data_IF_735544940776
#
_entry.id   IF_735544940776
#
_cell.length_a   1.000
_cell.length_b   1.000
_cell.length_c   1.000
_cell.angle_alpha   90.00
_cell.angle_beta   90.00
_cell.angle_gamma   90.00
#
_symmetry.space_group_name_H-M   'P 1'
#
loop_
_entity.id
_entity.type
_entity.pdbx_description
1 polymer ?
#
# COMPACT_ATOMS: atom_id res chain seq x y z
N UNK A 1 -3.32 -5.62 14.54
CA UNK A 1 -3.47 -4.37 12.81
C UNK A 1 -4.33 -3.44 14.05
N UNK A 2 -5.59 -4.23 14.57
CA UNK A 2 -6.63 -3.62 15.12
C UNK A 2 -6.55 -2.77 16.11
N UNK A 3 -5.02 -3.24 16.87
CA UNK A 3 -4.53 -2.28 18.14
C UNK A 3 -4.26 -0.97 17.31
N UNK A 4 -3.72 -0.35 16.31
CA UNK A 4 -3.25 0.43 15.65
C UNK A 4 -4.43 1.46 15.50
N UNK A 5 -5.16 1.18 14.73
CA UNK A 5 -6.55 1.80 14.85
C UNK A 5 -7.89 2.19 15.47
N UNK A 6 -7.52 1.20 16.61
CA UNK A 6 -7.93 1.22 18.10
C UNK A 6 -7.39 2.21 18.43
N UNK A 7 -6.14 2.33 18.90
CA UNK A 7 -5.65 3.62 19.55
C UNK A 7 -5.30 4.75 18.83
N UNK A 8 -5.44 4.92 17.43
CA UNK A 8 -5.33 6.41 16.76
C UNK A 8 -6.90 6.87 17.11
N UNK A 9 -8.00 5.77 17.14
CA UNK A 9 -9.21 6.62 17.19
C UNK A 9 -9.44 6.43 18.45
N UNK A 10 -9.17 6.13 19.23
CA UNK A 10 -9.06 6.78 20.86
C UNK A 10 -8.06 8.05 21.27
N UNK A 11 -7.38 8.35 20.30
CA UNK A 11 -6.14 9.30 20.66
C UNK A 11 -6.61 10.45 19.61
N UNK A 12 -7.83 10.26 18.86
CA UNK A 12 -8.69 11.47 18.47
C UNK A 12 -9.92 11.51 18.72
N UNK A 13 -10.26 10.76 18.92
CA UNK A 13 -12.12 11.07 20.29
C UNK A 13 -11.09 11.78 21.94
N UNK A 14 -10.13 11.23 22.33
CA UNK A 14 -9.67 12.13 23.56
C UNK A 14 -9.27 13.53 23.45
N UNK A 15 -7.96 13.58 22.01
CA UNK A 15 -7.72 15.18 21.76
C UNK A 15 -9.09 15.89 21.52
N UNK A 16 -9.93 15.45 20.64
CA UNK A 16 -11.20 16.26 20.54
C UNK A 16 -12.07 16.25 21.67
N UNK A 17 -12.34 15.61 22.71
CA UNK A 17 -12.94 15.89 24.09
C UNK A 17 -12.19 16.78 24.86
N UNK A 18 -11.18 16.77 24.67
CA UNK A 18 -10.58 18.19 25.41
C UNK A 18 -10.30 19.59 24.81
N UNK A 19 -10.54 19.68 23.53
CA UNK A 19 -11.01 20.75 22.70
C UNK A 19 -12.12 21.14 23.37
N UNK A 20 -13.54 20.23 23.32
CA UNK A 20 -14.70 20.38 23.27
C UNK A 20 -14.92 21.25 25.09
N UNK A 21 -14.33 20.58 26.21
CA UNK A 21 -14.07 21.44 27.37
C UNK A 21 -13.36 22.17 27.49
N UNK A 22 -12.55 22.88 26.74
CA UNK A 22 -12.47 24.28 26.89
C UNK A 22 -12.86 25.38 26.17
N UNK A 23 -13.83 24.78 25.12
CA UNK A 23 -14.49 25.78 23.95
C UNK A 23 -15.34 27.03 24.93
N UNK A 24 -15.74 27.09 26.21
CA UNK A 24 -16.84 27.40 26.94
C UNK A 24 -15.64 28.76 27.44
N UNK A 25 -15.88 30.08 27.01
CA UNK A 25 -15.63 31.15 27.06
C UNK A 25 -15.73 32.20 28.86
N UNK A 26 -17.42 31.63 28.92
CA UNK A 26 -18.04 32.76 29.79
C UNK A 26 -17.14 32.47 31.34
N UNK A 27 -16.95 33.48 31.80
CA UNK A 27 -16.57 33.32 33.40
C UNK A 27 -14.87 33.52 33.00
N UNK A 28 -13.90 33.27 32.14
CA UNK A 28 -12.52 33.22 31.96
C UNK A 28 -12.25 34.19 32.23
N UNK A 29 -10.93 34.49 32.03
CA UNK A 29 -9.93 35.69 32.02
C UNK A 29 -9.38 35.81 30.52
N UNK A 30 -8.85 36.94 30.67
CA UNK A 30 -8.34 36.96 29.02
C UNK A 30 -7.04 35.44 28.89
N UNK A 31 -6.10 35.76 30.35
CA UNK A 31 -5.31 34.90 30.20
C UNK A 31 -5.56 33.54 30.13
N UNK A 32 -6.85 33.08 30.95
CA UNK A 32 -6.97 31.21 30.92
C UNK A 32 -7.56 31.32 29.39
N UNK A 33 -8.10 32.17 28.73
CA UNK A 33 -8.48 32.16 27.17
C UNK A 33 -7.42 32.00 26.03
N UNK A 34 -6.51 32.32 26.49
CA UNK A 34 -5.27 31.90 25.68
C UNK A 34 -4.30 31.10 26.12
N UNK A 35 -4.43 30.33 27.63
CA UNK A 35 -3.66 29.10 27.16
C UNK A 35 -4.72 27.88 27.21
N UNK A 36 -6.08 28.14 26.93
CA UNK A 36 -7.04 27.41 26.68
C UNK A 36 -7.16 27.37 24.96
N UNK A 37 -6.89 28.16 24.25
CA UNK A 37 -6.77 28.37 23.10
C UNK A 37 -5.35 27.76 22.41
N UNK A 38 -3.65 27.63 23.15
CA UNK A 38 -2.80 27.28 22.97
C UNK A 38 -3.56 25.82 23.32
N UNK A 39 -3.95 25.08 24.52
CA UNK A 39 -4.32 23.68 24.51
C UNK A 39 -5.04 23.14 23.28
N UNK A 40 -6.26 23.60 23.35
CA UNK A 40 -7.21 23.06 21.91
C UNK A 40 -5.94 23.65 20.50
N UNK A 41 -5.23 24.33 20.37
CA UNK A 41 -4.48 24.05 19.07
C UNK A 41 -3.22 22.81 19.20
N UNK A 42 -3.02 22.66 20.24
CA UNK A 42 -2.10 21.39 20.57
C UNK A 42 -2.57 20.13 19.70
N UNK A 43 -4.20 20.07 20.97
CA UNK A 43 -4.69 18.85 20.75
C UNK A 43 -5.67 18.77 19.30
N UNK A 44 -5.53 19.81 18.69
CA UNK A 44 -6.04 19.96 17.16
C UNK A 44 -5.17 19.00 16.58
N UNK A 45 -3.73 19.46 16.49
CA UNK A 45 -3.03 18.74 15.83
C UNK A 45 -2.52 17.34 16.10
N UNK A 46 -3.17 16.53 17.39
CA UNK A 46 -3.19 15.26 17.89
C UNK A 46 -4.20 14.81 16.90
N UNK A 47 -5.35 15.56 17.17
CA UNK A 47 -6.06 14.92 16.06
C UNK A 47 -5.90 14.46 14.56
N UNK A 48 -5.65 15.37 13.89
CA UNK A 48 -5.22 15.62 12.67
C UNK A 48 -4.02 14.01 12.09
N UNK A 49 -2.76 14.51 13.05
CA UNK A 49 -1.93 13.14 13.13
C UNK A 49 -2.62 11.92 13.00
N UNK A 50 -3.33 11.76 13.86
CA UNK A 50 -4.58 10.47 14.21
C UNK A 50 -5.10 9.95 13.20
N UNK A 51 -5.61 10.92 12.80
CA UNK A 51 -6.39 10.86 11.34
C UNK A 51 -5.21 10.36 10.02
N UNK A 52 -3.90 11.57 10.00
CA UNK A 52 -3.24 10.78 8.92
C UNK A 52 -2.77 8.98 8.93
N UNK A 53 -2.74 9.05 10.12
CA UNK A 53 -2.44 7.55 10.47
C UNK A 53 -3.35 6.49 10.10
N UNK A 54 -4.53 6.64 10.66
CA UNK A 54 -5.77 5.81 9.50
C UNK A 54 -5.92 5.84 8.63
N UNK A 55 -5.54 7.10 7.62
CA UNK A 55 -5.34 7.19 6.23
C UNK A 55 -4.41 6.33 5.56
N UNK A 56 -3.23 6.19 6.25
CA UNK A 56 -2.30 5.60 6.16
C UNK A 56 -2.31 3.85 5.84
N UNK A 57 -3.37 4.00 6.93
CA UNK A 57 -3.50 2.35 7.12
C UNK A 57 -4.45 1.91 6.16
N UNK A 58 -5.39 2.72 6.24
CA UNK A 58 -6.92 2.33 4.97
C UNK A 58 -5.82 2.26 3.75
N UNK A 59 -4.96 2.82 2.74
CA UNK A 59 -4.23 2.90 2.07
C UNK A 59 -3.45 1.51 2.30
N UNK A 60 -2.90 1.08 2.83
CA UNK A 60 -2.09 -0.31 3.22
C UNK A 60 -3.03 -1.60 3.08
N UNK A 61 -4.19 -0.91 3.86
CA UNK A 61 -5.22 -2.57 3.51
C UNK A 61 -5.72 -2.81 2.06
N UNK A 62 -6.20 -1.17 1.16
CA UNK A 62 -6.22 -1.08 -0.04
C UNK A 62 -5.14 -1.63 -0.86
N UNK A 63 -3.65 -1.67 -0.58
CA UNK A 63 -2.66 -2.40 -1.85
C UNK A 63 -2.67 -3.38 -1.11
N UNK A 64 -3.19 -4.17 -0.05
CA UNK A 64 -3.06 -5.55 0.58
C UNK A 64 -4.32 -6.36 -0.66
N UNK A 65 -5.32 -5.54 -0.22
CA UNK A 65 -6.26 -6.35 -1.46
C UNK A 65 -6.30 -6.15 -2.29
N UNK A 66 -5.73 -5.14 -3.08
CA UNK A 66 -5.86 -5.48 -4.84
C UNK A 66 -4.94 -6.23 -5.09
N UNK A 67 -3.27 -6.52 -4.27
CA UNK A 67 -2.04 -7.35 -4.31
C UNK A 67 -3.02 -8.98 -3.97
N UNK A 68 -3.50 -9.02 -3.07
CA UNK A 68 -4.41 -10.83 -2.89
C UNK A 68 -5.44 -10.85 -4.26
N UNK A 69 -5.84 -9.82 -4.84
CA UNK A 69 -7.07 -10.11 -5.92
C UNK A 69 -6.16 -10.60 -7.08
N UNK A 70 -5.35 -9.53 -7.69
CA UNK A 70 -3.97 -9.83 -8.80
C UNK A 70 -3.57 -11.75 -8.53
N UNK A 71 -3.15 -12.51 -7.79
CA UNK A 71 -3.39 -13.61 -7.23
C UNK A 71 -4.48 -14.65 -7.63
N UNK A 72 -5.69 -14.33 -7.43
CA UNK A 72 -6.79 -14.89 -7.66
C UNK A 72 -7.72 -15.15 -9.33
N UNK A 73 -6.58 -14.20 -10.04
CA UNK A 73 -7.09 -13.87 -11.16
C UNK A 73 -6.17 -13.94 -11.98
N UNK A 74 -5.15 -14.96 -12.37
CA UNK A 74 -4.23 -14.81 -13.18
C UNK A 74 -4.90 -16.12 -14.37
N UNK A 75 -5.30 -15.61 -15.29
CA UNK A 75 -5.98 -16.49 -16.74
C UNK A 75 -4.96 -17.55 -16.86
N UNK A 76 -3.81 -17.59 -16.54
CA UNK A 76 -2.65 -18.69 -17.05
C UNK A 76 -2.88 -19.64 -15.96
N UNK A 77 -3.46 -19.96 -14.52
CA UNK A 77 -3.73 -20.98 -14.02
C UNK A 77 -5.14 -21.41 -14.09
N UNK A 78 -5.91 -21.43 -14.96
CA UNK A 78 -7.27 -21.65 -15.23
C UNK A 78 -7.54 -22.47 -16.27
N UNK A 79 -6.35 -22.60 -17.06
CA UNK A 79 -6.17 -23.56 -18.38
C UNK A 79 -5.75 -25.15 -17.65
N UNK A 80 -6.78 -25.73 -17.86
CA UNK A 80 -6.15 -27.77 -17.82
C UNK A 80 -5.01 -27.61 -18.87
N UNK A 81 -3.65 -28.17 -17.89
CA UNK A 81 -2.72 -28.44 -19.32
C UNK A 81 -3.47 -29.61 -20.55
N UNK A 82 -3.93 -28.61 -21.43
CA UNK A 82 -4.49 -29.35 -22.36
C UNK A 82 -2.50 -30.14 -22.86
N UNK A 83 -3.53 -31.85 -22.83
CA UNK A 83 -2.37 -32.58 -23.19
C UNK A 83 -1.15 -31.99 -24.62
N UNK A 84 -1.18 -31.09 -24.99
CA UNK A 84 -0.67 -30.44 -26.20
C UNK A 84 0.75 -29.70 -25.95
N UNK A 85 0.40 -28.55 -25.08
CA UNK A 85 1.36 -27.48 -24.68
C UNK A 85 2.76 -28.33 -24.18
N UNK A 86 2.71 -28.88 -23.55
CA UNK A 86 4.33 -29.68 -23.25
C UNK A 86 5.22 -30.26 -24.36
N UNK A 87 4.24 -30.52 -25.27
CA UNK A 87 4.71 -31.30 -26.15
C UNK A 87 5.50 -30.45 -27.81
N UNK A 88 4.69 -29.12 -28.08
CA UNK A 88 5.57 -28.31 -28.84
C UNK A 88 6.30 -27.22 -28.04
N UNK A 89 6.99 -27.27 -26.56
CA UNK A 89 7.50 -26.02 -25.92
C UNK A 89 9.03 -26.94 -26.62
N UNK A 90 9.01 -28.03 -26.24
CA UNK A 90 10.34 -28.93 -26.29
C UNK A 90 11.05 -28.75 -27.97
N UNK A 91 10.95 -28.90 -28.76
CA UNK A 91 11.03 -29.66 -29.91
C UNK A 91 11.01 -28.16 -30.90
N UNK A 92 10.54 -26.69 -30.63
CA UNK A 92 10.55 -25.94 -31.22
C UNK A 92 11.42 -24.98 -30.75
N UNK A 93 11.86 -24.97 -29.26
CA UNK A 93 13.00 -24.40 -28.33
C UNK A 93 13.99 -24.67 -28.83
N UNK A 94 14.18 -26.05 -28.82
CA UNK A 94 15.47 -26.56 -29.34
C UNK A 94 15.71 -26.33 -30.87
N UNK A 95 14.74 -26.34 -31.85
CA UNK A 95 15.70 -25.93 -32.90
C UNK A 95 15.51 -24.14 -32.89
N UNK A 96 15.31 -23.49 -32.55
CA UNK A 96 15.44 -22.23 -32.12
C UNK A 96 16.92 -22.06 -31.23
N UNK A 97 17.17 -22.47 -30.58
CA UNK A 97 18.16 -22.81 -30.16
C UNK A 97 19.24 -23.20 -30.93
N UNK A 98 19.35 -24.20 -31.66
CA UNK A 98 20.14 -24.89 -32.72
C UNK A 98 20.57 -23.14 -34.16
N UNK A 99 19.47 -22.75 -33.96
CA UNK A 99 19.21 -22.05 -35.33
C UNK A 99 19.97 -20.78 -35.12
N UNK A 100 19.62 -20.08 -33.86
CA UNK A 100 21.03 -19.03 -33.42
C UNK A 100 22.14 -19.19 -33.25
N UNK A 101 22.59 -20.37 -32.28
CA UNK A 101 23.76 -21.04 -32.52
C UNK A 101 24.37 -21.53 -34.12
N UNK A 102 24.01 -21.57 -34.49
CA UNK A 102 24.73 -21.49 -36.02
C UNK A 102 24.71 -20.12 -36.80
N UNK A 103 23.71 -19.05 -36.19
CA UNK A 103 24.05 -18.03 -37.07
C UNK A 103 25.39 -17.25 -36.02
N UNK A 104 25.09 -17.64 -34.86
CA UNK A 104 26.26 -17.01 -34.23
C UNK A 104 27.69 -17.01 -34.86
N UNK A 105 27.29 -18.89 -34.75
CA UNK A 105 28.66 -19.57 -35.22
C UNK A 105 29.14 -18.87 -37.02
N UNK A 106 28.20 -18.73 -38.00
CA UNK A 106 28.72 -17.50 -38.90
C UNK A 106 29.01 -16.83 -39.10
N UNK A 107 28.20 -15.49 -37.70
CA UNK A 107 28.59 -14.40 -37.47
C UNK A 107 30.25 -14.22 -37.06
N UNK A 108 30.32 -14.97 -36.23
CA UNK A 108 31.68 -15.18 -35.43
C UNK A 108 32.73 -15.84 -36.25
N UNK A 109 32.73 -16.84 -37.02
CA UNK A 109 33.72 -16.97 -37.93
C UNK A 109 34.72 -16.22 -38.39
N UNK A 110 35.96 -16.14 -38.56
CA UNK A 110 37.45 -15.24 -38.82
C UNK A 110 36.99 -14.97 -40.26
N UNK A 111 37.11 -13.42 -40.44
CA UNK A 111 36.38 -12.99 -42.28
C UNK A 111 37.77 -13.01 -42.54
N UNK A 112 37.77 -13.76 -44.08
CA UNK A 112 38.66 -13.45 -44.70
C UNK A 112 38.75 -12.18 -45.49
#
# INVERSE_FOLDING_TARGET
MASKIDTSTQNALAALHDILAVLPLAGKTRSAQGADAAAAAADTDIVLRSIDTLLNIAHALKEQALLGAVRRGSPLEEAPPTMGARALLGEDVQNVYNEVNTLLERVSGPHN
#
